data_IF_404733459759
#
_entry.id   IF_404733459759
#
_cell.length_a   1.000
_cell.length_b   1.000
_cell.length_c   1.000
_cell.angle_alpha   90.00
_cell.angle_beta   90.00
_cell.angle_gamma   90.00
#
_symmetry.space_group_name_H-M   'P 1'
#
loop_
_entity.id
_entity.type
_entity.pdbx_description
1 polymer ?
#
# COMPACT_ATOMS: atom_id res chain seq x y z
N UNK A 1 -15.41 -12.76 -3.93
CA UNK A 1 -14.22 -12.49 -3.41
C UNK A 1 -13.78 -12.30 -2.52
N UNK A 2 -12.78 -12.84 -1.56
CA UNK A 2 -11.91 -12.68 -0.41
C UNK A 2 -12.00 -11.18 -0.60
N UNK A 3 -11.88 -10.77 0.48
CA UNK A 3 -11.18 -9.72 1.15
C UNK A 3 -10.14 -9.46 1.25
N UNK A 4 -9.28 -10.20 1.22
CA UNK A 4 -7.78 -9.73 0.97
C UNK A 4 -7.20 -10.14 -0.57
N UNK A 5 -8.78 -10.28 -1.49
CA UNK A 5 -7.89 -10.08 -2.72
C UNK A 5 -8.09 -8.58 -2.89
N UNK A 6 -9.29 -7.71 -2.48
CA UNK A 6 -9.51 -6.67 -2.61
C UNK A 6 -8.48 -6.04 -1.84
N UNK A 7 -7.98 -6.34 -0.96
CA UNK A 7 -6.81 -5.34 -0.23
C UNK A 7 -5.48 -5.39 -0.91
N UNK A 8 -4.87 -6.93 -1.73
CA UNK A 8 -3.89 -6.71 -2.60
C UNK A 8 -4.56 -5.98 -3.60
N UNK A 9 -5.58 -6.02 -4.45
CA UNK A 9 -6.31 -4.91 -5.84
C UNK A 9 -5.95 -3.26 -5.02
N UNK A 10 -6.59 -2.97 -3.67
CA UNK A 10 -5.99 -2.11 -3.38
C UNK A 10 -4.73 -1.57 -3.27
N UNK A 11 -4.02 -2.42 -2.76
CA UNK A 11 -2.25 -1.83 -2.29
C UNK A 11 -1.67 -1.69 -3.97
N UNK A 12 -2.07 -2.53 -4.38
CA UNK A 12 -1.73 -2.76 -5.98
C UNK A 12 -1.54 -1.48 -6.41
N UNK A 13 -3.05 -1.21 -6.63
CA UNK A 13 -3.35 0.62 -7.17
C UNK A 13 -2.98 2.22 -6.13
N UNK A 14 -3.25 1.44 -5.11
CA UNK A 14 -2.18 2.65 -3.98
C UNK A 14 -1.10 2.64 -4.32
N UNK A 15 -0.08 1.42 -4.61
CA UNK A 15 1.66 1.98 -5.12
C UNK A 15 1.82 2.16 -6.03
N UNK A 16 0.82 2.29 -7.24
CA UNK A 16 1.17 3.29 -8.49
C UNK A 16 0.38 4.42 -8.37
N UNK A 17 -0.36 4.68 -7.78
CA UNK A 17 -0.66 5.86 -7.33
C UNK A 17 0.16 6.87 -6.15
N UNK A 18 0.92 6.36 -5.75
CA UNK A 18 1.87 7.02 -4.41
C UNK A 18 3.28 7.13 -5.38
N UNK A 19 3.73 6.19 -5.97
CA UNK A 19 5.11 6.11 -6.59
C UNK A 19 4.92 7.27 -7.99
N UNK A 20 3.55 7.59 -8.66
CA UNK A 20 3.33 8.13 -9.62
C UNK A 20 3.24 9.97 -8.82
N UNK A 21 2.77 9.67 -7.98
CA UNK A 21 3.32 11.36 -7.33
C UNK A 21 4.13 12.12 -7.38
N UNK A 22 5.04 11.58 -7.98
CA UNK A 22 6.85 12.48 -7.50
C UNK A 22 7.10 12.50 -9.12
N UNK A 23 6.22 12.06 -10.35
CA UNK A 23 5.94 12.69 -11.44
C UNK A 23 5.22 14.00 -11.70
N UNK A 24 4.30 13.90 -10.48
CA UNK A 24 3.33 15.12 -11.09
C UNK A 24 3.82 16.35 -10.88
N UNK A 25 3.49 17.22 -11.79
CA UNK A 25 4.18 18.81 -12.09
C UNK A 25 2.84 19.50 -12.40
N UNK A 26 1.62 19.33 -11.14
CA UNK A 26 0.61 20.22 -11.59
C UNK A 26 -0.46 19.37 -12.61
N UNK A 27 -0.83 20.46 -13.69
CA UNK A 27 -1.81 19.99 -14.90
C UNK A 27 -0.84 20.25 -16.21
N UNK A 28 0.58 20.10 -15.89
CA UNK A 28 1.02 19.95 -17.44
C UNK A 28 1.71 18.32 -17.32
N UNK A 29 1.40 17.64 -16.38
CA UNK A 29 1.68 16.16 -16.45
C UNK A 29 0.81 15.41 -16.42
N UNK A 30 -0.20 14.85 -17.45
CA UNK A 30 -1.52 14.46 -17.46
C UNK A 30 -1.47 13.11 -17.13
N UNK A 31 -0.72 11.78 -17.78
CA UNK A 31 -0.48 11.13 -17.10
C UNK A 31 -0.45 10.33 -15.97
N UNK A 32 0.84 10.83 -15.23
CA UNK A 32 1.18 10.63 -13.63
C UNK A 32 -0.38 11.40 -12.95
N UNK A 33 -1.09 12.20 -13.40
CA UNK A 33 -1.62 13.03 -12.26
C UNK A 33 -3.00 12.08 -12.67
N UNK A 34 -3.47 11.48 -13.82
CA UNK A 34 -4.42 10.17 -14.29
C UNK A 34 -4.13 9.27 -13.43
N UNK A 35 -2.93 8.74 -13.13
CA UNK A 35 -2.61 6.87 -12.08
C UNK A 35 -2.65 7.60 -11.06
N UNK A 36 -2.78 8.77 -10.18
CA UNK A 36 -2.98 9.79 -9.08
C UNK A 36 -3.91 9.21 -8.64
N UNK A 37 -4.97 10.04 -9.11
CA UNK A 37 -6.73 9.93 -9.31
C UNK A 37 -7.24 8.87 -9.64
N UNK A 38 -6.86 7.99 -10.40
CA UNK A 38 -7.58 6.83 -10.63
C UNK A 38 -7.20 5.55 -9.97
N UNK A 39 -6.03 5.94 -9.47
CA UNK A 39 -4.94 4.67 -8.49
C UNK A 39 -5.90 4.78 -7.45
N UNK A 40 -6.03 5.92 -6.81
CA UNK A 40 -6.55 6.51 -5.02
C UNK A 40 -8.02 5.93 -5.22
N UNK A 41 -8.77 6.14 -6.34
CA UNK A 41 -9.82 6.03 -6.34
C UNK A 41 -10.45 4.38 -6.25
N UNK A 42 -9.96 3.77 -7.36
CA UNK A 42 -9.37 2.20 -7.11
C UNK A 42 -9.42 1.67 -5.89
N UNK A 43 -8.24 1.97 -5.11
CA UNK A 43 -7.80 1.82 -3.81
C UNK A 43 -8.69 2.14 -2.65
N UNK A 44 -9.14 3.34 -2.73
CA UNK A 44 -10.60 3.57 -1.59
C UNK A 44 -11.88 2.79 -1.73
N UNK A 45 -11.92 2.73 -2.70
CA UNK A 45 -13.21 2.12 -3.35
C UNK A 45 -13.10 0.32 -2.92
N UNK A 46 -11.97 -0.18 -3.28
CA UNK A 46 -11.65 -1.57 -2.88
C UNK A 46 -11.78 -1.46 -1.25
N UNK A 47 -10.80 -0.69 -0.68
CA UNK A 47 -10.63 -0.65 1.03
C UNK A 47 -12.13 -1.04 1.28
N UNK A 48 -13.42 0.09 0.65
CA UNK A 48 -14.47 -0.02 1.05
C UNK A 48 -15.45 -1.47 1.58
N UNK A 49 -14.60 -2.12 0.41
CA UNK A 49 -15.18 -3.76 0.44
C UNK A 49 -14.76 -4.54 1.48
N UNK A 50 -13.07 -4.18 1.59
CA UNK A 50 -12.59 -4.93 2.72
C UNK A 50 -12.92 -4.76 4.42
N UNK A 51 -13.11 -3.66 4.54
CA UNK A 51 -13.68 -3.35 5.80
C UNK A 51 -15.10 -3.65 6.42
N UNK A 52 -15.73 -4.56 5.41
CA UNK A 52 -16.75 -4.82 5.52
C UNK A 52 -16.84 -6.26 6.73
N UNK A 53 -15.38 -6.99 6.39
CA UNK A 53 -15.22 -7.94 6.80
C UNK A 53 -14.04 -8.69 7.73
N UNK A 54 -13.01 -7.33 7.50
CA UNK A 54 -11.53 -7.57 8.18
C UNK A 54 -12.07 -5.99 9.09
N UNK A 55 -11.86 -6.11 10.22
CA UNK A 55 -11.30 -5.11 11.26
C UNK A 55 -10.82 -3.84 10.49
N UNK A 56 -11.02 -3.01 10.69
CA UNK A 56 -10.58 -1.65 9.95
C UNK A 56 -8.79 -0.83 10.56
N UNK A 57 -8.23 -1.66 12.00
CA UNK A 57 -6.70 -1.97 12.16
C UNK A 57 -6.19 -2.50 11.75
N UNK A 58 -6.76 -3.80 11.69
CA UNK A 58 -6.12 -4.67 10.61
C UNK A 58 -5.57 -4.74 8.91
N UNK A 59 -6.64 -4.31 7.99
CA UNK A 59 -7.04 -4.14 7.53
C UNK A 59 -5.67 -2.89 7.03
N UNK A 60 -5.80 -1.86 7.80
CA UNK A 60 -5.07 -0.84 7.37
C UNK A 60 -3.55 -1.27 7.81
N UNK A 61 -3.39 -2.00 8.86
CA UNK A 61 -1.68 -2.25 8.94
C UNK A 61 -1.45 -3.28 7.92
N UNK A 62 -2.15 -3.94 7.43
CA UNK A 62 -1.62 -4.97 6.44
C UNK A 62 -1.28 -3.87 5.25
N UNK A 63 -2.02 -3.25 4.33
CA UNK A 63 -1.85 -1.94 3.70
C UNK A 63 -0.76 -0.92 3.84
N UNK A 64 -0.30 -0.27 5.30
CA UNK A 64 0.31 0.63 5.25
C UNK A 64 1.59 -0.50 5.45
N UNK A 65 2.28 -1.73 5.54
CA UNK A 65 3.07 -2.72 5.61
C UNK A 65 3.28 -3.09 4.14
N UNK A 66 2.75 -3.47 3.46
CA UNK A 66 2.45 -4.24 1.99
C UNK A 66 3.11 -2.49 1.58
N UNK A 67 2.19 -2.15 1.02
CA UNK A 67 1.94 -0.63 0.80
C UNK A 67 3.89 0.17 1.12
N UNK A 68 4.13 0.15 1.83
CA UNK A 68 5.61 0.75 2.50
C UNK A 68 6.65 -0.39 1.52
N UNK A 69 6.54 -1.13 2.14
CA UNK A 69 7.62 -1.76 1.38
C UNK A 69 7.64 -2.19 -0.44
N UNK A 70 6.15 -2.02 -0.94
CA UNK A 70 6.16 -2.01 -2.36
C UNK A 70 6.39 -0.65 -2.70
N UNK A 71 6.13 0.43 -2.73
CA UNK A 71 6.26 1.68 -2.53
C UNK A 71 7.94 2.04 -3.31
N UNK A 72 8.40 1.82 -1.94
CA UNK A 72 10.01 1.93 -1.61
C UNK A 72 10.66 0.80 -2.35
N UNK A 73 10.43 -0.20 -2.77
CA UNK A 73 10.75 -1.04 -3.88
C UNK A 73 11.19 -0.74 -5.56
N UNK A 74 9.79 0.14 -5.58
CA UNK A 74 9.53 0.94 -6.74
C UNK A 74 10.20 2.06 -6.88
N UNK A 75 10.32 2.48 -5.80
CA UNK A 75 10.83 4.32 -5.46
C UNK A 75 12.63 4.28 -5.95
N UNK A 76 13.17 2.73 -5.32
CA UNK A 76 14.22 2.53 -5.69
C UNK A 76 14.97 2.30 -6.86
N UNK A 77 13.80 1.56 -8.19
CA UNK A 77 14.39 1.26 -8.91
C UNK A 77 13.35 1.85 -10.44
N UNK A 78 12.61 3.03 -10.15
CA UNK A 78 12.06 3.87 -11.05
C UNK A 78 13.24 4.88 -10.90
N UNK A 79 12.99 6.24 -9.42
CA UNK A 79 13.40 7.07 -9.11
C UNK A 79 14.88 7.25 -8.29
N UNK A 80 15.51 5.56 -8.34
CA UNK A 80 16.91 5.73 -7.54
C UNK A 80 17.06 6.16 -6.01
N UNK A 81 16.00 5.94 -5.34
CA UNK A 81 15.84 6.34 -3.84
C UNK A 81 16.32 5.31 -2.51
N UNK A 82 17.50 5.31 -2.51
CA UNK A 82 17.98 4.67 -1.88
C UNK A 82 17.34 4.92 -0.23
N UNK A 83 17.75 3.97 0.72
CA UNK A 83 17.05 3.90 1.81
C UNK A 83 18.37 3.64 2.65
N UNK A 84 18.52 4.62 4.02
CA UNK A 84 20.02 3.93 4.70
C UNK A 84 19.48 2.81 6.05
N UNK A 85 20.16 1.91 6.68
CA UNK A 85 20.12 1.38 7.23
C UNK A 85 18.58 1.33 8.25
N UNK A 86 18.53 2.67 9.47
CA UNK A 86 17.70 2.51 10.55
C UNK A 86 16.44 2.68 9.86
N UNK A 87 15.73 2.97 8.01
CA UNK A 87 14.62 3.12 7.50
C UNK A 87 14.39 1.69 7.45
N UNK A 88 15.48 0.94 6.88
CA UNK A 88 15.77 -0.65 6.44
C UNK A 88 14.96 -1.29 7.85
N UNK A 89 15.46 -0.99 8.74
CA UNK A 89 15.10 -1.98 10.27
C UNK A 89 13.73 -1.64 10.18
N UNK A 90 12.91 -0.28 10.43
CA UNK A 90 12.21 0.04 10.87
C UNK A 90 11.27 -0.54 9.96
N UNK A 91 11.11 -0.15 8.79
CA UNK A 91 10.66 -0.96 7.82
C UNK A 91 10.41 -2.60 7.84
N UNK A 92 11.19 -3.10 8.24
CA UNK A 92 11.66 -4.63 8.67
C UNK A 92 10.82 -5.06 10.05
N UNK A 93 10.56 -3.95 10.85
CA UNK A 93 9.44 -4.02 11.97
C UNK A 93 8.36 -4.16 11.95
N UNK A 94 7.55 -3.31 10.59
CA UNK A 94 6.55 -2.77 10.44
C UNK A 94 5.97 -3.84 9.96
N UNK A 95 6.91 -5.00 8.51
CA UNK A 95 6.18 -5.80 8.12
C UNK A 95 6.43 -6.71 8.82
N UNK A 96 7.48 -7.71 9.88
CA UNK A 96 7.39 -8.26 11.05
C UNK A 96 6.05 -8.17 11.53
N UNK A 97 5.11 -6.80 11.87
CA UNK A 97 4.27 -6.18 12.65
C UNK A 97 2.95 -7.41 12.07
N UNK A 98 3.06 -7.37 10.56
CA UNK A 98 1.76 -7.63 10.26
C UNK A 98 2.07 -9.44 9.80
N UNK A 99 3.19 -9.55 9.79
CA UNK A 99 2.92 -10.77 9.73
C UNK A 99 2.44 -11.44 10.99
N UNK A 100 2.64 -10.77 12.18
CA UNK A 100 2.56 -11.81 13.49
C UNK A 100 0.81 -11.36 13.48
N UNK A 101 0.12 -10.34 12.71
CA UNK A 101 -1.04 -9.91 12.83
C UNK A 101 -1.81 -11.25 12.00
N UNK A 102 -1.45 -11.26 11.00
CA UNK A 102 -2.01 -12.43 9.76
C UNK A 102 -1.50 -13.87 10.00
N UNK A 103 -0.19 -14.08 11.20
CA UNK A 103 -0.19 -15.64 11.48
C UNK A 103 -0.72 -15.89 12.95
N UNK A 104 -1.07 -15.02 13.85
CA UNK A 104 -1.37 -15.30 14.84
C UNK A 104 -2.54 -14.55 15.71
N UNK A 105 -2.87 -13.82 15.55
CA UNK A 105 -3.82 -12.57 15.89
C UNK A 105 -5.45 -13.63 14.64
N UNK A 106 -6.39 -13.60 16.08
CA UNK A 106 -7.77 -14.11 16.04
C UNK A 106 -8.89 -13.28 14.84
N UNK A 107 -8.02 -11.66 14.93
CA UNK A 107 -8.89 -10.61 14.79
C UNK A 107 -8.64 -10.32 13.33
N UNK A 108 -7.82 -10.86 12.68
CA UNK A 108 -7.09 -10.89 10.96
C UNK A 108 -8.37 -11.75 10.16
N UNK A 109 -9.27 -12.16 10.90
CA UNK A 109 -10.46 -12.99 9.89
C UNK A 109 -9.89 -14.14 9.71
N UNK A 110 -9.11 -14.93 10.57
CA UNK A 110 -9.38 -16.26 10.26
C UNK A 110 -8.75 -17.09 11.54
#
# INVERSE_FOLDING_TARGET
MNAYVYLAIAICAEVIATVSMKAVRGFSTPLPLILVIVGYGIAFWMLTLVVRTVPVGVAYAVWAGMGIVMVSVAALFIYGQKLDIPAMLGMALIVLGVVVIQLFSKTAGH
#
